data_IF_485043326694
#
_entry.id   IF_485043326694
#
_cell.length_a   1.000
_cell.length_b   1.000
_cell.length_c   1.000
_cell.angle_alpha   90.00
_cell.angle_beta   90.00
_cell.angle_gamma   90.00
#
_symmetry.space_group_name_H-M   'P 1'
#
loop_
_entity.id
_entity.type
_entity.pdbx_description
1 polymer ?
#
# COMPACT_ATOMS: atom_id res chain seq x y z
N UNK A 1 -22.68 -10.00 38.11
CA UNK A 1 -20.97 -8.98 38.43
C UNK A 1 -20.20 -9.02 38.21
N UNK A 2 -19.68 -8.56 36.68
CA UNK A 2 -18.65 -8.56 36.90
C UNK A 2 -17.39 -8.17 37.43
N UNK A 3 -16.55 -9.38 37.73
CA UNK A 3 -15.79 -8.46 39.03
C UNK A 3 -14.35 -7.76 38.46
N UNK A 4 -14.76 -6.66 39.06
CA UNK A 4 -13.28 -5.03 38.48
C UNK A 4 -12.34 -5.56 38.46
N UNK A 5 -11.61 -6.68 39.57
CA UNK A 5 -10.12 -7.53 38.84
C UNK A 5 -9.96 -7.72 38.71
N UNK A 6 -11.12 -8.55 37.64
CA UNK A 6 -10.62 -9.53 36.45
C UNK A 6 -10.55 -8.32 34.66
N UNK A 7 -11.28 -7.81 35.25
CA UNK A 7 -11.26 -6.47 33.92
C UNK A 7 -9.77 -5.89 34.15
N UNK A 8 -9.19 -5.73 35.24
CA UNK A 8 -7.98 -5.03 35.50
C UNK A 8 -6.83 -5.64 35.08
N UNK A 9 -6.81 -7.06 35.41
CA UNK A 9 -6.07 -8.06 35.01
C UNK A 9 -6.29 -8.35 33.54
N UNK A 10 -7.28 -8.75 32.83
CA UNK A 10 -7.06 -8.68 31.55
C UNK A 10 -6.15 -7.33 30.73
N UNK A 11 -6.95 -6.17 31.13
CA UNK A 11 -6.12 -4.89 30.59
C UNK A 11 -4.41 -4.40 31.12
N UNK A 12 -4.52 -5.30 32.10
CA UNK A 12 -3.09 -4.57 32.73
C UNK A 12 -1.91 -6.17 32.24
N UNK A 13 -2.69 -7.21 32.18
CA UNK A 13 -1.61 -8.19 31.89
C UNK A 13 -1.93 -9.17 30.73
N UNK A 14 -3.12 -9.12 29.67
CA UNK A 14 -3.55 -9.56 28.91
C UNK A 14 -3.86 -11.00 29.25
N UNK A 15 -4.18 -11.56 30.17
CA UNK A 15 -4.70 -12.79 30.56
C UNK A 15 -6.01 -13.04 30.50
N UNK A 16 -6.41 -13.78 29.42
CA UNK A 16 -7.64 -13.74 28.83
C UNK A 16 -8.05 -15.28 29.01
N UNK A 17 -7.32 -16.27 29.40
CA UNK A 17 -7.84 -17.58 30.40
C UNK A 17 -7.35 -17.78 31.55
N UNK A 18 -7.79 -18.20 32.73
CA UNK A 18 -7.44 -18.54 33.73
C UNK A 18 -7.39 -19.98 33.62
N UNK A 19 -5.97 -20.81 34.19
CA UNK A 19 -5.24 -21.76 33.86
C UNK A 19 -6.72 -23.19 34.04
N UNK A 20 -7.02 -23.65 33.63
CA UNK A 20 -7.66 -25.44 33.98
C UNK A 20 -6.57 -26.26 34.35
N UNK A 21 -6.03 -26.89 34.84
CA UNK A 21 -5.09 -27.84 35.36
C UNK A 21 -5.15 -28.31 34.58
N UNK A 22 -5.83 -29.03 33.38
CA UNK A 22 -5.51 -30.41 32.29
C UNK A 22 -5.63 -29.63 31.00
N UNK A 23 -5.47 -28.45 30.44
CA UNK A 23 -4.94 -27.99 28.84
C UNK A 23 -3.22 -27.25 29.28
N UNK A 24 -2.45 -27.89 28.62
CA UNK A 24 -1.06 -27.70 27.65
C UNK A 24 -1.26 -26.62 26.53
N UNK A 25 -2.01 -25.65 26.96
CA UNK A 25 -1.88 -24.56 25.08
C UNK A 25 -0.68 -24.13 25.27
N UNK A 26 -0.20 -24.15 23.52
CA UNK A 26 1.12 -23.14 23.84
C UNK A 26 0.69 -21.84 24.17
N UNK A 27 1.42 -20.92 24.78
CA UNK A 27 1.29 -19.79 25.63
C UNK A 27 0.99 -19.01 23.94
N UNK A 28 -0.30 -18.29 23.40
CA UNK A 28 -0.11 -17.88 22.95
C UNK A 28 -0.21 -16.17 23.19
N UNK A 29 0.86 -15.65 22.73
CA UNK A 29 1.55 -14.17 22.84
C UNK A 29 0.78 -13.15 22.80
N UNK A 30 -0.76 -12.75 23.03
CA UNK A 30 -0.84 -11.37 22.79
C UNK A 30 0.31 -10.32 22.61
N UNK A 31 0.56 -10.20 21.82
CA UNK A 31 1.30 -9.11 21.61
C UNK A 31 0.79 -7.10 21.28
N UNK A 32 -0.82 -7.73 21.39
CA UNK A 32 -1.60 -6.69 20.71
C UNK A 32 -0.84 -6.03 19.38
N UNK A 33 -0.16 -6.57 18.62
CA UNK A 33 0.71 -5.50 17.12
C UNK A 33 0.63 -6.68 16.62
N UNK A 34 0.23 -6.50 15.73
CA UNK A 34 -0.64 -7.51 14.60
C UNK A 34 -2.19 -8.35 14.69
N UNK A 35 -2.12 -8.42 13.25
CA UNK A 35 -3.32 -9.41 13.30
C UNK A 35 -3.29 -10.89 13.91
N UNK A 36 -4.33 -11.78 14.23
CA UNK A 36 -3.94 -12.95 15.24
C UNK A 36 -4.47 -13.88 13.37
N UNK A 37 -4.46 -14.94 13.93
CA UNK A 37 -4.52 -16.62 12.64
C UNK A 37 -6.00 -16.01 12.30
N UNK A 38 -6.01 -16.01 10.82
CA UNK A 38 -7.33 -16.05 10.38
C UNK A 38 -8.16 -14.65 10.48
N UNK A 39 -7.75 -13.87 10.78
CA UNK A 39 -8.11 -12.45 10.92
C UNK A 39 -7.78 -11.48 10.04
N UNK A 40 -9.00 -10.45 9.59
CA UNK A 40 -8.90 -9.87 8.73
C UNK A 40 -7.62 -8.70 8.83
N UNK A 41 -7.04 -8.77 7.88
CA UNK A 41 -5.50 -7.63 8.37
C UNK A 41 -5.81 -5.82 7.92
N UNK A 42 -5.36 -5.65 8.71
CA UNK A 42 -5.42 -3.75 8.79
C UNK A 42 -4.38 -3.06 8.28
N UNK A 43 -4.67 -1.80 7.63
CA UNK A 43 -2.77 -1.25 6.80
C UNK A 43 -2.09 -1.02 8.31
N UNK A 44 -3.04 -0.88 9.54
CA UNK A 44 -2.07 -0.77 10.65
C UNK A 44 -1.05 -2.08 10.49
N UNK A 45 -1.74 -3.37 10.49
CA UNK A 45 -0.93 -4.18 10.41
C UNK A 45 -0.15 -4.27 9.71
N UNK A 46 -0.41 -4.25 8.51
CA UNK A 46 0.66 -4.12 7.29
C UNK A 46 1.90 -3.04 7.57
N UNK A 47 1.19 -1.97 7.99
CA UNK A 47 2.76 -0.93 8.32
C UNK A 47 3.32 -1.37 9.24
N UNK A 48 2.83 -2.30 9.87
CA UNK A 48 3.70 -2.69 11.59
C UNK A 48 4.45 -3.53 10.72
N UNK A 49 4.12 -5.04 10.24
CA UNK A 49 5.37 -5.87 9.29
C UNK A 49 5.87 -5.34 8.52
N UNK A 50 5.94 -4.27 7.79
CA UNK A 50 6.90 -3.89 6.66
C UNK A 50 7.86 -2.92 7.77
N UNK A 51 7.45 -2.20 8.69
CA UNK A 51 8.36 -1.29 9.80
C UNK A 51 9.15 -2.35 10.50
N UNK A 52 8.83 -3.63 11.06
CA UNK A 52 9.55 -4.31 12.16
C UNK A 52 9.90 -5.87 11.78
N UNK A 53 9.22 -6.48 11.04
CA UNK A 53 9.39 -7.71 10.64
C UNK A 53 10.55 -7.90 9.42
N UNK A 54 12.25 -8.25 9.50
CA UNK A 54 12.63 -8.43 8.17
C UNK A 54 12.09 -8.61 7.27
N UNK A 55 11.63 -9.70 7.37
CA UNK A 55 10.92 -10.70 6.19
C UNK A 55 9.62 -9.99 5.37
N UNK A 56 8.86 -9.42 6.04
CA UNK A 56 8.02 -8.89 5.41
C UNK A 56 8.32 -7.48 4.59
N UNK A 57 9.47 -7.37 5.10
CA UNK A 57 10.37 -5.75 4.73
C UNK A 57 10.92 -6.23 3.54
N UNK A 58 11.79 -7.12 3.30
CA UNK A 58 12.20 -7.87 2.21
C UNK A 58 10.79 -8.00 1.14
N UNK A 59 9.78 -8.93 1.60
CA UNK A 59 8.81 -9.40 0.24
C UNK A 59 8.65 -7.98 -0.06
N UNK A 60 8.40 -6.88 0.58
CA UNK A 60 8.04 -5.62 0.00
C UNK A 60 8.93 -4.82 -0.72
N UNK A 61 9.97 -4.44 0.15
CA UNK A 61 10.60 -3.51 -0.64
C UNK A 61 11.73 -3.86 -1.28
N UNK A 62 12.53 -4.79 -0.97
CA UNK A 62 13.43 -5.69 -2.01
C UNK A 62 12.99 -5.56 -3.13
N UNK A 63 11.94 -6.72 -3.49
CA UNK A 63 11.27 -6.85 -4.72
C UNK A 63 10.73 -5.46 -5.52
N UNK A 64 10.24 -4.41 -5.01
CA UNK A 64 9.74 -3.25 -5.41
C UNK A 64 10.78 -2.50 -6.31
N UNK A 65 12.17 -2.59 -4.91
CA UNK A 65 13.51 -1.53 -5.54
C UNK A 65 13.86 -2.75 -7.31
N UNK A 66 13.45 -3.88 -6.68
CA UNK A 66 14.17 -4.76 -8.07
C UNK A 66 13.60 -4.82 -9.10
N UNK A 67 12.35 -4.26 -9.14
CA UNK A 67 11.14 -4.15 -10.44
C UNK A 67 11.72 -2.77 -11.48
N UNK A 68 12.22 -1.97 -10.77
CA UNK A 68 12.78 -1.02 -11.63
C UNK A 68 14.12 -0.72 -11.45
N UNK A 69 15.30 -1.72 -10.86
CA UNK A 69 16.27 -1.83 -10.87
C UNK A 69 17.03 -1.39 -12.44
N UNK A 70 16.71 -2.53 -13.18
CA UNK A 70 16.62 -2.13 -14.59
C UNK A 70 15.81 -1.04 -14.91
N UNK A 71 16.11 0.10 -14.95
CA UNK A 71 14.97 1.17 -16.16
C UNK A 71 14.31 0.19 -17.25
N UNK A 72 13.15 0.93 -17.52
CA UNK A 72 12.71 0.74 -19.05
C UNK A 72 12.76 1.60 -20.00
N UNK A 73 13.11 0.94 -21.54
CA UNK A 73 13.22 1.79 -22.41
C UNK A 73 11.85 1.85 -23.18
N UNK A 74 11.72 3.10 -24.12
CA UNK A 74 10.63 3.58 -24.48
C UNK A 74 10.60 3.65 -26.05
N UNK A 75 9.80 3.18 -27.00
CA UNK A 75 10.06 2.66 -28.27
C UNK A 75 8.68 3.41 -28.80
N UNK A 76 9.09 4.56 -29.65
CA UNK A 76 7.82 4.80 -30.83
C UNK A 76 6.79 4.05 -31.49
N UNK A 77 5.28 4.45 -31.25
CA UNK A 77 4.87 3.43 -31.94
C UNK A 77 4.49 3.87 -33.86
N UNK A 78 4.97 4.81 -34.09
CA UNK A 78 5.32 5.50 -35.15
C UNK A 78 6.51 5.23 -35.80
N UNK A 79 6.23 4.61 -37.25
CA UNK A 79 7.33 3.98 -38.04
C UNK A 79 8.10 5.17 -38.69
N UNK A 80 9.17 5.15 -38.69
CA UNK A 80 10.08 6.04 -38.53
C UNK A 80 10.89 7.46 -37.98
N UNK A 81 10.32 7.21 -36.96
CA UNK A 81 11.57 7.43 -35.55
C UNK A 81 12.38 7.14 -35.14
N UNK A 82 13.39 7.65 -34.79
CA UNK A 82 14.55 7.07 -34.18
C UNK A 82 14.22 7.08 -33.04
N UNK A 83 14.44 5.44 -32.79
CA UNK A 83 14.06 5.14 -31.38
C UNK A 83 14.81 5.68 -30.63
N UNK A 84 16.76 5.66 -30.73
CA UNK A 84 17.43 5.91 -29.81
C UNK A 84 17.00 7.45 -29.21
N UNK A 85 16.84 8.19 -30.17
CA UNK A 85 16.54 9.74 -29.57
C UNK A 85 15.58 9.87 -29.15
N UNK A 86 14.32 9.25 -29.70
CA UNK A 86 13.09 9.36 -28.83
C UNK A 86 13.01 9.04 -27.08
N UNK A 87 13.50 7.57 -27.08
CA UNK A 87 13.84 7.01 -25.88
C UNK A 87 14.73 8.12 -25.18
N UNK A 88 15.94 8.37 -25.47
CA UNK A 88 17.16 9.55 -24.85
C UNK A 88 16.28 10.55 -24.44
N UNK A 89 15.20 11.39 -24.90
CA UNK A 89 14.62 12.43 -25.11
C UNK A 89 13.08 12.54 -23.87
N UNK A 90 12.62 11.04 -23.91
CA UNK A 90 11.68 10.52 -22.99
C UNK A 90 12.06 10.15 -21.75
N UNK A 91 13.24 10.14 -21.64
CA UNK A 91 14.26 9.26 -20.29
C UNK A 91 14.97 10.64 -19.76
N UNK A 92 14.86 11.99 -20.22
CA UNK A 92 15.48 12.94 -19.97
C UNK A 92 14.54 13.38 -19.24
N UNK A 93 13.59 13.43 -19.76
CA UNK A 93 12.09 14.14 -19.04
C UNK A 93 11.65 13.13 -17.87
N UNK A 94 11.61 11.84 -17.59
CA UNK A 94 11.24 11.11 -16.55
C UNK A 94 12.41 11.04 -15.55
N UNK A 95 13.86 11.71 -15.86
CA UNK A 95 14.98 11.56 -15.15
C UNK A 95 14.55 13.31 -14.27
N UNK A 96 14.47 14.31 -14.71
CA UNK A 96 14.02 15.51 -14.59
C UNK A 96 12.82 15.20 -13.38
N UNK A 97 12.11 14.59 -13.67
CA UNK A 97 10.64 14.38 -12.66
C UNK A 97 11.01 13.52 -11.62
N UNK A 98 12.04 12.83 -11.79
CA UNK A 98 12.67 11.79 -10.55
C UNK A 98 11.63 10.21 -10.86
N UNK A 99 11.37 10.27 -11.91
CA UNK A 99 9.70 8.94 -11.87
C UNK A 99 10.31 7.78 -11.47
N UNK A 100 11.56 7.72 -11.57
CA UNK A 100 12.20 5.93 -10.78
C UNK A 100 11.83 6.32 -9.14
N UNK A 101 12.00 6.85 -8.76
CA UNK A 101 11.96 6.83 -7.61
C UNK A 101 10.41 6.69 -7.00
N UNK A 102 9.99 7.51 -7.97
CA UNK A 102 7.84 7.44 -7.63
C UNK A 102 7.33 6.16 -8.33
N UNK A 103 8.20 5.48 -9.36
CA UNK A 103 7.23 4.49 -9.62
C UNK A 103 7.89 2.86 -8.51
N UNK A 104 8.87 2.93 -7.97
CA UNK A 104 9.54 2.25 -7.19
C UNK A 104 8.49 2.56 -5.80
N UNK A 105 8.23 3.48 -5.07
CA UNK A 105 7.90 4.24 -4.38
C UNK A 105 6.08 3.49 -4.45
N UNK A 106 5.80 3.80 -5.49
CA UNK A 106 3.95 3.30 -5.84
C UNK A 106 4.07 2.02 -5.94
N UNK A 107 5.49 1.17 -6.48
CA UNK A 107 5.42 -0.61 -6.18
C UNK A 107 5.67 -1.03 -4.62
N UNK A 108 6.43 -0.09 -3.66
CA UNK A 108 6.13 -0.32 -2.38
C UNK A 108 4.66 -0.22 -2.03
N UNK A 109 4.23 0.66 -1.91
CA UNK A 109 2.78 1.06 -1.73
C UNK A 109 1.47 -0.70 -1.87
N UNK A 110 1.75 -0.42 -3.16
CA UNK A 110 1.57 -1.33 -4.06
C UNK A 110 1.30 -2.71 -3.46
N UNK A 111 2.50 -3.29 -3.62
CA UNK A 111 3.41 -4.52 -2.49
C UNK A 111 2.76 -4.54 -1.11
N UNK A 112 2.53 -3.12 -0.26
CA UNK A 112 2.26 -3.68 1.11
C UNK A 112 0.57 -3.47 1.05
N UNK A 113 0.09 -2.50 0.19
CA UNK A 113 -1.57 -2.42 0.82
C UNK A 113 -2.47 -3.12 -0.46
N UNK A 114 -1.83 -3.31 -1.64
CA UNK A 114 -2.48 -4.37 -2.48
C UNK A 114 -2.86 -3.55 -3.76
N UNK A 115 -2.44 -1.96 -3.42
CA UNK A 115 -2.88 -1.09 -4.61
C UNK A 115 -2.10 0.44 -4.29
N UNK A 116 -1.98 1.71 -4.89
CA UNK A 116 -1.33 2.73 -4.74
C UNK A 116 -1.77 3.07 -6.11
N UNK A 117 -1.79 4.69 -5.83
CA UNK A 117 -1.78 5.65 -7.33
C UNK A 117 -0.35 7.07 -6.96
N UNK A 118 -0.18 7.22 -8.31
CA UNK A 118 0.68 8.30 -8.49
C UNK A 118 -0.06 9.59 -9.37
N UNK A 119 -0.11 10.30 -8.51
CA UNK A 119 -0.72 11.77 -9.23
C UNK A 119 0.19 12.39 -9.74
N UNK A 120 -0.14 12.94 -11.16
CA UNK A 120 0.22 13.22 -12.28
C UNK A 120 -0.45 14.93 -12.07
N UNK A 121 0.38 15.75 -11.36
CA UNK A 121 0.68 17.63 -12.46
C UNK A 121 0.76 17.29 -13.27
N UNK A 122 -0.17 18.48 -14.12
CA UNK A 122 -0.28 18.69 -15.71
C UNK A 122 -0.11 20.34 -15.77
N UNK A 123 0.85 21.01 -16.59
CA UNK A 123 0.49 22.28 -17.11
C UNK A 123 -0.84 22.20 -18.22
N UNK A 124 -2.05 22.49 -17.80
CA UNK A 124 -3.12 21.99 -18.72
C UNK A 124 -4.10 23.30 -18.59
N UNK A 125 -5.34 22.81 -18.82
CA UNK A 125 -6.18 24.30 -19.01
C UNK A 125 -7.34 23.71 -17.53
N UNK A 126 -7.12 22.47 -16.96
CA UNK A 126 -7.83 22.66 -15.31
C UNK A 126 -7.14 23.83 -14.56
N UNK A 127 -8.26 24.26 -13.71
CA UNK A 127 -7.32 25.04 -12.58
C UNK A 127 -7.30 24.50 -11.24
N UNK A 128 -7.51 23.07 -11.22
CA UNK A 128 -7.28 22.41 -9.96
C UNK A 128 -7.04 20.85 -10.60
N UNK A 129 -6.52 19.87 -9.15
CA UNK A 129 -6.24 18.39 -9.74
C UNK A 129 -7.98 17.68 -8.92
N UNK A 130 -8.56 18.34 -9.45
CA UNK A 130 -9.97 17.88 -9.24
C UNK A 130 -10.64 17.89 -10.84
N UNK A 131 -9.86 18.74 -11.70
CA UNK A 131 -10.50 18.93 -12.71
C UNK A 131 -9.80 17.80 -13.62
N UNK A 132 -10.74 17.46 -14.92
CA UNK A 132 -10.32 16.11 -15.69
C UNK A 132 -9.11 16.86 -16.38
N UNK A 133 -8.36 16.03 -16.86
CA UNK A 133 -6.93 16.23 -17.86
C UNK A 133 -7.73 16.48 -19.20
N UNK A 134 -7.23 17.92 -19.87
CA UNK A 134 -8.66 18.31 -21.04
C UNK A 134 -7.09 18.48 -22.28
N UNK A 135 -6.31 19.64 -22.14
CA UNK A 135 -5.12 19.49 -23.05
C UNK A 135 -3.82 19.61 -22.37
N UNK A 136 -3.24 18.73 -21.87
CA UNK A 136 -1.94 18.40 -21.32
C UNK A 136 -0.46 18.97 -22.45
N UNK A 137 -0.34 20.03 -21.95
CA UNK A 137 1.13 20.84 -22.52
C UNK A 137 2.45 19.98 -22.04
N UNK A 138 2.67 19.70 -20.89
CA UNK A 138 3.55 19.36 -20.28
C UNK A 138 3.56 18.77 -18.76
N UNK A 139 3.95 17.19 -18.25
CA UNK A 139 3.67 17.42 -16.56
C UNK A 139 5.28 17.58 -15.75
N UNK A 140 4.48 18.43 -14.67
CA UNK A 140 5.41 19.17 -13.75
C UNK A 140 5.85 18.38 -12.76
N UNK A 141 4.74 17.26 -12.45
CA UNK A 141 5.12 16.92 -11.23
C UNK A 141 4.55 15.10 -11.08
N UNK A 142 4.85 14.28 -10.56
CA UNK A 142 4.91 12.77 -9.86
C UNK A 142 5.10 12.90 -8.52
N UNK A 143 3.94 12.30 -7.66
CA UNK A 143 3.68 12.07 -6.59
C UNK A 143 3.48 10.53 -6.33
N UNK A 144 3.64 9.75 -5.24
CA UNK A 144 2.75 8.48 -5.54
C UNK A 144 2.64 8.54 -3.69
N UNK A 145 1.08 8.13 -3.35
CA UNK A 145 0.38 8.12 -2.63
C UNK A 145 0.19 6.37 -2.54
N UNK A 146 0.33 5.92 -0.86
CA UNK A 146 -0.31 4.69 -0.43
C UNK A 146 -2.06 5.16 0.47
N UNK A 147 -2.49 3.78 0.00
CA UNK A 147 -4.33 3.99 0.27
C UNK A 147 -4.31 4.28 1.62
N UNK A 148 -2.88 4.41 2.94
CA UNK A 148 -3.04 5.23 4.15
C UNK A 148 -3.39 6.51 4.06
N UNK A 149 -3.05 7.41 2.84
CA UNK A 149 -3.09 8.74 2.45
C UNK A 149 -4.40 9.15 1.88
N UNK A 150 -5.14 8.04 1.39
CA UNK A 150 -6.43 8.04 0.27
C UNK A 150 -7.11 7.87 1.28
N UNK A 151 -8.27 9.35 2.08
CA UNK A 151 -9.36 9.40 3.16
C UNK A 151 -10.62 9.10 2.16
N UNK A 152 -10.86 8.74 0.77
CA UNK A 152 -11.99 8.26 0.29
C UNK A 152 -11.55 8.52 -1.22
N UNK A 153 -12.66 7.36 -1.83
CA UNK A 153 -12.39 7.14 -3.45
C UNK A 153 -14.16 7.45 -3.84
N UNK A 154 -14.48 8.35 -4.41
CA UNK A 154 -15.98 8.33 -5.44
C UNK A 154 -15.70 7.37 -6.32
N UNK A 155 -16.68 6.42 -6.66
CA UNK A 155 -16.65 5.43 -7.78
C UNK A 155 -17.71 5.82 -8.68
N UNK A 156 -17.58 6.00 -9.90
CA UNK A 156 -18.72 6.03 -10.71
C UNK A 156 -20.17 5.07 -10.48
N UNK A 157 -20.90 5.55 -10.38
CA UNK A 157 -22.45 4.81 -10.00
C UNK A 157 -23.22 4.96 -11.27
N UNK A 158 -23.31 5.73 -12.27
CA UNK A 158 -23.88 5.18 -13.18
C UNK A 158 -23.76 4.04 -14.21
N UNK A 159 -24.88 3.10 -14.45
CA UNK A 159 -24.91 1.83 -14.91
C UNK A 159 -24.11 1.77 -16.35
N UNK A 160 -24.69 3.14 -16.96
CA UNK A 160 -24.69 3.14 -18.57
C UNK A 160 -23.01 3.67 -18.81
N UNK A 161 -22.44 4.15 -17.63
CA UNK A 161 -21.02 4.26 -18.02
C UNK A 161 -20.11 2.96 -18.31
N UNK A 162 -19.26 3.36 -18.61
CA UNK A 162 -18.02 2.32 -19.29
C UNK A 162 -16.99 2.68 -17.77
N UNK A 163 -17.52 2.56 -17.26
CA UNK A 163 -16.16 3.10 -16.12
C UNK A 163 -17.20 2.68 -14.54
N UNK A 164 -18.56 2.27 -14.87
CA UNK A 164 -19.20 1.59 -13.28
C UNK A 164 -18.55 1.05 -12.34
N UNK A 165 -18.14 1.55 -11.43
CA UNK A 165 -17.53 0.63 -10.46
C UNK A 165 -16.42 1.17 -10.01
N UNK A 166 -15.86 1.66 -11.09
CA UNK A 166 -14.29 2.32 -10.83
C UNK A 166 -14.20 3.88 -10.34
N UNK A 167 -12.99 4.22 -10.21
CA UNK A 167 -13.13 5.43 -9.28
C UNK A 167 -13.07 6.54 -10.36
N UNK A 168 -13.53 7.76 -10.15
CA UNK A 168 -13.48 8.75 -10.33
C UNK A 168 -13.03 9.99 -9.86
N UNK A 169 -12.93 10.20 -8.38
CA UNK A 169 -12.16 10.89 -7.70
C UNK A 169 -11.24 10.06 -6.65
N UNK A 170 -10.04 10.97 -6.01
CA UNK A 170 -9.95 10.47 -4.94
C UNK A 170 -9.44 12.00 -4.45
N UNK A 171 -10.10 11.39 -2.76
CA UNK A 171 -9.24 12.55 -1.78
C UNK A 171 -8.03 11.92 -1.24
N UNK A 172 -7.22 12.83 -1.06
CA UNK A 172 -5.47 12.43 -0.72
C UNK A 172 -5.26 13.67 -0.05
N UNK A 173 -4.87 13.22 1.58
CA UNK A 173 -4.55 13.75 1.88
C UNK A 173 -2.96 13.68 1.76
N UNK A 174 -2.68 15.43 1.53
CA UNK A 174 -0.82 15.89 1.11
C UNK A 174 -0.09 16.15 2.52
N UNK A 175 -0.83 17.10 3.76
CA UNK A 175 -0.55 17.29 4.78
C UNK A 175 -1.55 16.94 5.81
N UNK A 176 -1.29 17.02 6.87
CA UNK A 176 -1.72 16.82 8.34
C UNK A 176 -3.22 17.21 8.52
N UNK A 177 -3.76 17.92 7.84
CA UNK A 177 -4.75 18.78 7.92
C UNK A 177 -5.52 19.64 6.13
N UNK A 178 -4.47 18.85 5.26
CA UNK A 178 -4.95 19.30 3.84
C UNK A 178 -5.24 18.49 3.11
N UNK A 179 -6.42 18.09 2.12
CA UNK A 179 -6.78 17.28 1.32
C UNK A 179 -7.36 17.88 0.48
N UNK A 180 -6.44 17.49 -0.64
CA UNK A 180 -6.51 17.29 -2.13
C UNK A 180 -7.72 16.46 -3.09
N UNK A 181 -8.72 16.52 -3.60
CA UNK A 181 -9.63 16.01 -4.47
C UNK A 181 -9.06 16.08 -5.56
N UNK A 182 -8.94 14.63 -6.26
CA UNK A 182 -7.57 14.52 -7.64
C UNK A 182 -9.12 13.35 -8.35
N UNK A 183 -8.78 13.84 -10.15
CA UNK A 183 -9.58 13.49 -10.78
C UNK A 183 -8.98 12.45 -11.04
N UNK A 184 -9.93 10.81 -11.83
CA UNK A 184 -8.79 9.82 -12.49
C UNK A 184 -7.80 9.64 -13.05
N UNK A 185 -8.65 10.73 -14.62
CA UNK A 185 -7.64 11.03 -15.39
C UNK A 185 -6.23 11.60 -15.17
N UNK A 186 -5.71 12.18 -13.90
CA UNK A 186 -4.96 12.71 -13.59
C UNK A 186 -3.70 11.87 -12.40
N UNK A 187 -4.33 10.56 -12.34
CA UNK A 187 -3.90 9.16 -11.38
C UNK A 187 -3.41 8.35 -12.43
N UNK A 188 -2.40 7.39 -12.07
CA UNK A 188 -1.83 5.96 -12.03
C UNK A 188 -2.53 5.22 -11.38
N UNK A 189 -3.10 4.61 -11.84
CA UNK A 189 -4.20 3.82 -10.19
C UNK A 189 -3.45 2.38 -11.06
N UNK A 190 -2.26 1.94 -9.94
CA UNK A 190 -1.06 0.48 -9.85
C UNK A 190 -2.57 -0.35 -9.08
N UNK A 191 -2.38 -1.55 -9.68
CA UNK A 191 -3.14 -2.46 -8.59
C UNK A 191 -2.61 -3.92 -9.70
N UNK A 192 -2.10 -4.62 -8.71
CA UNK A 192 -1.54 -6.34 -9.99
C UNK A 192 -2.52 -7.37 -9.35
N UNK A 193 -2.87 -7.32 -8.69
CA UNK A 193 -3.91 -8.60 -7.34
C UNK A 193 -4.84 -8.39 -6.99
N UNK A 194 -5.39 -8.08 -8.14
CA UNK A 194 -7.27 -8.07 -7.93
C UNK A 194 -7.31 -9.46 -8.20
N UNK A 195 -8.85 -9.38 -6.23
CA UNK A 195 -9.06 -10.84 -6.15
C UNK A 195 -10.86 -10.40 -6.30
N UNK A 196 -11.04 -9.55 -5.08
CA UNK A 196 -12.29 -9.37 -4.91
C UNK A 196 -12.87 -7.87 -4.88
N UNK A 197 -12.11 -7.26 -5.54
CA UNK A 197 -12.31 -5.56 -6.27
C UNK A 197 -11.83 -5.80 -7.72
N UNK A 198 -12.22 -5.17 -7.99
CA UNK A 198 -12.71 -5.05 -9.39
C UNK A 198 -11.45 -3.66 -9.70
N UNK A 199 -10.90 -2.94 -8.41
CA UNK A 199 -9.57 -1.83 -8.90
C UNK A 199 -8.71 -2.00 -7.40
N UNK A 200 -9.37 -2.55 -6.36
CA UNK A 200 -8.17 -2.96 -5.15
C UNK A 200 -7.71 -4.20 -5.02
N UNK A 201 -6.01 -4.15 -5.35
CA UNK A 201 -5.50 -5.35 -5.09
C UNK A 201 -5.36 -6.03 -3.53
N UNK A 202 -4.90 -7.20 -3.12
CA UNK A 202 -4.73 -7.28 -2.18
C UNK A 202 -3.35 -7.78 -1.57
N UNK A 203 -3.01 -7.31 -0.92
CA UNK A 203 -1.08 -7.44 0.02
C UNK A 203 -0.59 -8.54 -0.56
N UNK A 204 0.60 -8.41 -1.09
CA UNK A 204 1.46 -9.37 -0.81
C UNK A 204 1.87 -10.03 0.24
N UNK A 205 1.52 -9.47 1.55
CA UNK A 205 1.59 -10.54 2.95
C UNK A 205 0.68 -10.92 2.98
N UNK A 206 -0.83 -10.61 2.60
CA UNK A 206 -1.79 -11.71 2.96
C UNK A 206 -1.69 -13.15 2.73
N UNK A 207 -0.96 -13.79 1.77
CA UNK A 207 -1.01 -15.15 1.63
C UNK A 207 -0.12 -15.37 2.48
N UNK A 208 0.41 -15.17 3.43
CA UNK A 208 2.05 -15.36 4.00
C UNK A 208 1.49 -14.67 5.39
N UNK A 209 0.72 -14.24 5.91
CA UNK A 209 0.54 -13.57 6.91
C UNK A 209 0.55 -14.30 8.19
N UNK A 210 0.45 -15.62 8.15
CA UNK A 210 0.26 -16.76 9.24
C UNK A 210 1.71 -16.99 9.77
N UNK A 211 2.28 -17.04 8.32
CA UNK A 211 3.47 -17.80 8.69
C UNK A 211 4.76 -16.45 8.92
N UNK A 212 4.30 -15.34 9.10
CA UNK A 212 5.24 -14.25 9.54
C UNK A 212 4.94 -13.86 10.85
N UNK A 213 3.77 -14.13 11.10
CA UNK A 213 3.09 -14.57 12.71
C UNK A 213 3.57 -15.46 13.40
N UNK A 214 3.67 -16.61 13.17
CA UNK A 214 4.39 -17.43 13.39
C UNK A 214 5.65 -17.34 13.70
N UNK A 215 6.62 -16.70 12.97
CA UNK A 215 8.10 -16.77 13.13
C UNK A 215 8.43 -15.02 13.96
N UNK A 216 7.36 -14.48 14.06
CA UNK A 216 7.37 -13.48 15.56
C UNK A 216 7.31 -13.76 16.79
N UNK A 217 6.17 -15.21 16.88
CA UNK A 217 6.12 -15.83 17.97
C UNK A 217 7.24 -16.43 18.57
N UNK A 218 7.57 -17.40 17.47
CA UNK A 218 8.51 -17.99 17.45
C UNK A 218 10.07 -17.08 17.77
N UNK A 219 10.62 -16.25 17.37
CA UNK A 219 11.98 -15.26 17.52
C UNK A 219 11.31 -14.38 19.21
N UNK A 220 10.38 -14.14 19.07
CA UNK A 220 9.92 -13.69 21.10
C UNK A 220 9.76 -14.65 22.10
N UNK A 221 9.62 -16.00 21.66
CA UNK A 221 9.36 -16.70 22.61
C UNK A 221 11.08 -17.73 22.85
N UNK A 222 11.80 -17.62 22.00
CA UNK A 222 13.24 -17.49 22.34
C UNK A 222 13.81 -16.77 23.17
N UNK A 223 13.44 -15.43 22.73
CA UNK A 223 13.90 -14.63 23.35
C UNK A 223 13.40 -14.47 25.08
N UNK A 224 12.42 -14.72 25.31
CA UNK A 224 11.93 -15.05 26.48
C UNK A 224 12.78 -15.97 27.56
N UNK A 225 12.39 -17.39 26.53
CA UNK A 225 13.71 -18.32 26.99
C UNK A 225 14.92 -18.43 27.19
N UNK A 226 15.61 -17.36 26.69
CA UNK A 226 17.30 -17.58 26.64
C UNK A 226 17.76 -16.10 27.59
N UNK A 227 16.64 -15.22 28.21
CA UNK A 227 17.00 -14.31 28.44
C UNK A 227 15.82 -13.77 29.85
N UNK A 228 14.75 -14.86 30.38
CA UNK A 228 14.58 -14.92 31.99
C UNK A 228 15.15 -16.05 32.26
#
# INVERSE_FOLDING_TARGET
>A
MVNVRQLLAQKLFGIHSAPSQTQAEIQRVYTGLGAEFGQPLTNDNITFAIKREPVAHRIVFAVAHDMFDNWFEVEPLEEGIDKEKFNEAVQKVLLLLNAKDVFTQAAVFERAYGWSVIVIGYQDKGVTLKDPVLIPEKIVSLEAYAPTMITSVNTDKNRQSARFGLPETYKIKIAENEEVEVHFSRVIHFATRLLDHPWKGISVLEPVWDDLTVLLNIRWGMWQTMYR
#
